data_IF_726700486629
#
_entry.id   IF_726700486629
#
_cell.length_a   1.000
_cell.length_b   1.000
_cell.length_c   1.000
_cell.angle_alpha   90.00
_cell.angle_beta   90.00
_cell.angle_gamma   90.00
#
_symmetry.space_group_name_H-M   'P 1'
#
loop_
_entity.id
_entity.type
_entity.pdbx_description
1 polymer ?
#
# COMPACT_ATOMS: atom_id res chain seq x y z
N UNK A 1 -35.72 17.84 -8.12
CA UNK A 1 -34.55 17.68 -9.35
C UNK A 1 -34.17 17.14 -8.79
N UNK A 2 -33.84 15.47 -8.11
CA UNK A 2 -32.95 14.67 -7.99
C UNK A 2 -33.46 13.46 -8.16
N UNK A 3 -35.17 13.21 -8.63
CA UNK A 3 -35.46 12.27 -9.54
C UNK A 3 -35.49 12.35 -10.72
N UNK A 4 -35.31 13.36 -11.21
CA UNK A 4 -35.41 13.63 -12.90
C UNK A 4 -33.81 13.40 -13.24
N UNK A 5 -32.69 13.64 -13.03
CA UNK A 5 -31.77 13.68 -13.08
C UNK A 5 -31.23 11.94 -13.58
N UNK A 6 -31.72 11.41 -12.43
CA UNK A 6 -31.56 9.76 -12.47
C UNK A 6 -32.49 9.42 -13.81
N UNK A 7 -33.39 9.64 -13.87
CA UNK A 7 -34.31 9.05 -15.13
C UNK A 7 -33.91 8.88 -16.13
N UNK A 8 -33.32 10.30 -16.56
CA UNK A 8 -33.03 10.82 -17.46
C UNK A 8 -31.36 9.53 -17.82
N UNK A 9 -30.48 9.62 -16.99
CA UNK A 9 -29.40 8.71 -17.07
C UNK A 9 -29.95 7.33 -17.69
N UNK A 10 -30.81 6.70 -16.23
CA UNK A 10 -30.85 5.17 -16.74
C UNK A 10 -31.45 4.78 -17.93
N UNK A 11 -32.37 6.17 -18.64
CA UNK A 11 -32.39 5.99 -20.31
C UNK A 11 -32.17 5.73 -21.25
N UNK A 12 -31.02 6.83 -21.51
CA UNK A 12 -29.73 7.48 -22.30
C UNK A 12 -29.06 6.24 -21.73
N UNK A 13 -28.48 5.37 -20.89
CA UNK A 13 -27.67 4.01 -20.60
C UNK A 13 -28.50 2.55 -21.22
N UNK A 14 -29.32 2.96 -21.10
CA UNK A 14 -30.49 1.53 -21.53
C UNK A 14 -30.36 1.78 -22.92
N UNK A 15 -30.78 2.68 -23.42
CA UNK A 15 -30.73 2.99 -25.38
C UNK A 15 -29.22 3.18 -25.70
N UNK A 16 -28.14 2.96 -25.83
CA UNK A 16 -26.60 2.77 -25.19
C UNK A 16 -26.35 1.07 -25.16
N UNK A 17 -26.79 0.78 -24.50
CA UNK A 17 -26.55 -0.75 -23.96
C UNK A 17 -27.52 -1.52 -24.99
N UNK A 18 -29.05 -1.46 -25.59
CA UNK A 18 -29.81 -2.11 -26.68
C UNK A 18 -28.86 -1.58 -28.28
N UNK A 19 -28.27 -0.33 -28.35
CA UNK A 19 -27.47 0.03 -29.65
C UNK A 19 -26.50 -0.55 -29.73
N UNK A 20 -25.57 -0.85 -28.71
CA UNK A 20 -24.30 -2.22 -28.69
C UNK A 20 -24.73 -3.40 -28.84
N UNK A 21 -25.81 -3.81 -28.40
CA UNK A 21 -26.20 -5.27 -28.68
C UNK A 21 -26.87 -5.49 -29.98
N UNK A 22 -27.65 -4.48 -30.47
CA UNK A 22 -28.34 -4.91 -31.60
C UNK A 22 -27.36 -4.56 -33.10
N UNK A 23 -26.23 -3.81 -32.68
CA UNK A 23 -25.96 -3.08 -33.87
C UNK A 23 -24.14 -3.07 -33.67
N UNK A 24 -23.67 -4.25 -32.50
CA UNK A 24 -22.15 -4.72 -32.46
C UNK A 24 -21.07 -3.96 -33.61
N UNK A 25 -21.40 -4.27 -34.76
CA UNK A 25 -20.56 -3.51 -35.86
C UNK A 25 -20.90 -2.37 -36.43
N UNK A 26 -21.73 -1.59 -36.11
CA UNK A 26 -21.97 -0.26 -36.75
C UNK A 26 -20.56 0.71 -36.39
N UNK A 27 -20.92 1.62 -37.47
CA UNK A 27 -19.63 2.86 -37.48
C UNK A 27 -19.65 3.09 -36.26
N UNK A 28 -20.82 3.62 -35.72
CA UNK A 28 -21.34 4.38 -34.46
C UNK A 28 -20.76 3.79 -32.97
N UNK A 29 -20.51 2.36 -32.79
CA UNK A 29 -20.42 1.60 -31.81
C UNK A 29 -19.15 2.20 -31.04
N UNK A 30 -18.01 2.52 -31.48
CA UNK A 30 -16.90 3.00 -31.42
C UNK A 30 -17.52 4.57 -30.46
N UNK A 31 -18.57 5.23 -30.79
CA UNK A 31 -18.54 6.33 -29.92
C UNK A 31 -20.12 6.23 -29.34
N UNK A 32 -20.58 5.66 -29.44
CA UNK A 32 -21.44 5.27 -28.30
C UNK A 32 -20.97 4.69 -26.89
N UNK A 33 -20.04 3.52 -27.52
CA UNK A 33 -18.93 3.12 -26.25
C UNK A 33 -18.41 4.25 -25.33
N UNK A 34 -17.60 5.11 -26.32
CA UNK A 34 -16.96 6.32 -25.25
C UNK A 34 -18.17 6.93 -24.33
N UNK A 35 -19.16 7.37 -25.10
CA UNK A 35 -20.17 8.03 -24.13
C UNK A 35 -20.39 7.18 -23.13
N UNK A 36 -21.16 5.76 -23.21
CA UNK A 36 -21.08 5.27 -21.77
C UNK A 36 -19.84 4.75 -20.92
N UNK A 37 -18.84 4.99 -21.00
CA UNK A 37 -17.71 4.84 -20.42
C UNK A 37 -17.30 6.48 -19.53
N UNK A 38 -17.81 7.47 -20.02
CA UNK A 38 -17.79 8.96 -19.34
C UNK A 38 -18.89 8.60 -18.65
N UNK A 39 -20.54 7.84 -19.03
CA UNK A 39 -21.28 8.23 -18.29
C UNK A 39 -20.78 7.14 -17.05
N UNK A 40 -20.46 6.31 -17.45
CA UNK A 40 -19.97 5.23 -15.69
C UNK A 40 -18.86 5.77 -14.71
N UNK A 41 -17.62 6.74 -15.38
CA UNK A 41 -17.18 6.93 -14.98
C UNK A 41 -17.14 8.23 -13.69
N UNK A 42 -18.49 9.06 -14.38
CA UNK A 42 -18.93 10.28 -13.64
C UNK A 42 -19.70 9.89 -12.72
N UNK A 43 -20.53 8.34 -12.86
CA UNK A 43 -21.59 7.80 -12.14
C UNK A 43 -20.89 8.20 -10.77
N UNK A 44 -21.76 8.46 -9.33
CA UNK A 44 -21.85 7.72 -8.12
C UNK A 44 -22.28 6.52 -7.54
N UNK A 45 -22.99 5.59 -8.31
CA UNK A 45 -23.61 4.39 -8.43
C UNK A 45 -22.09 3.45 -9.26
N UNK A 46 -21.35 2.91 -8.67
CA UNK A 46 -20.49 1.74 -9.38
C UNK A 46 -21.43 0.79 -9.92
N UNK A 47 -22.16 -0.02 -8.94
CA UNK A 47 -23.00 -1.20 -8.68
C UNK A 47 -23.96 -1.02 -9.91
N UNK A 48 -24.37 0.36 -10.25
CA UNK A 48 -25.06 0.46 -11.30
C UNK A 48 -24.52 0.43 -12.86
N UNK A 49 -23.21 0.66 -12.54
CA UNK A 49 -22.10 0.79 -13.88
C UNK A 49 -22.32 -0.81 -14.04
N UNK A 50 -21.35 -1.48 -13.30
CA UNK A 50 -21.18 -3.28 -13.55
C UNK A 50 -22.29 -3.50 -13.76
N UNK A 51 -23.85 -3.49 -13.36
CA UNK A 51 -24.79 -3.96 -13.81
C UNK A 51 -24.97 -3.93 -15.10
N UNK A 52 -25.03 -2.36 -15.65
CA UNK A 52 -25.20 -1.74 -17.13
C UNK A 52 -24.01 -2.35 -18.10
N UNK A 53 -22.81 -2.82 -17.73
CA UNK A 53 -21.42 -3.27 -18.69
C UNK A 53 -22.26 -5.14 -18.69
N UNK A 54 -22.39 -5.69 -17.70
CA UNK A 54 -22.64 -7.16 -17.39
C UNK A 54 -24.20 -6.96 -18.64
N UNK A 55 -25.30 -6.54 -18.98
CA UNK A 55 -26.05 -6.43 -19.94
C UNK A 55 -25.84 -5.89 -21.45
N UNK A 56 -24.17 -5.78 -21.64
CA UNK A 56 -23.90 -5.71 -22.69
C UNK A 56 -23.29 -6.76 -23.12
N UNK A 57 -23.48 -7.85 -24.55
CA UNK A 57 -22.94 -9.26 -24.81
C UNK A 57 -21.31 -8.93 -25.19
N UNK A 58 -21.18 -8.24 -25.78
CA UNK A 58 -19.81 -7.94 -26.93
C UNK A 58 -19.10 -6.44 -26.31
N UNK A 59 -19.30 -6.53 -24.86
CA UNK A 59 -18.33 -5.11 -24.66
C UNK A 59 -17.44 -4.46 -25.23
N UNK A 60 -16.75 -3.32 -25.40
CA UNK A 60 -15.66 -2.60 -26.14
C UNK A 60 -14.14 -2.88 -25.45
N UNK A 61 -13.32 -2.69 -25.51
CA UNK A 61 -11.93 -2.55 -24.62
C UNK A 61 -12.11 -1.88 -23.95
N UNK A 62 -12.71 -0.35 -24.76
CA UNK A 62 -12.75 1.12 -23.18
C UNK A 62 -14.07 0.73 -22.36
N UNK A 63 -14.71 0.04 -22.76
CA UNK A 63 -15.67 -0.36 -21.51
C UNK A 63 -15.58 -0.99 -20.52
N UNK A 64 -14.41 -2.50 -21.12
CA UNK A 64 -13.65 -3.30 -19.89
C UNK A 64 -12.50 -2.51 -19.28
N UNK A 65 -11.65 -1.60 -19.97
CA UNK A 65 -10.83 -0.98 -19.27
C UNK A 65 -11.69 0.04 -17.98
N UNK A 66 -12.61 0.56 -18.36
CA UNK A 66 -13.64 1.09 -17.22
C UNK A 66 -14.18 0.27 -15.89
N UNK A 67 -14.99 -1.45 -16.70
CA UNK A 67 -15.10 -2.47 -16.04
C UNK A 67 -13.80 -2.34 -14.86
N UNK A 68 -12.61 -2.58 -15.37
CA UNK A 68 -11.63 -2.71 -14.69
C UNK A 68 -11.10 -1.64 -13.78
N UNK A 69 -11.10 -0.29 -13.94
CA UNK A 69 -11.13 0.73 -12.97
C UNK A 69 -12.16 1.04 -12.29
N UNK A 70 -13.62 0.92 -12.84
CA UNK A 70 -14.64 0.73 -11.68
C UNK A 70 -14.32 -0.63 -10.42
N UNK A 71 -14.20 -1.36 -10.81
CA UNK A 71 -13.67 -2.68 -9.48
C UNK A 71 -12.43 -2.02 -8.76
N UNK A 72 -11.46 -1.56 -9.51
CA UNK A 72 -10.56 -0.91 -8.38
C UNK A 72 -11.54 0.10 -7.04
N UNK A 73 -11.76 1.24 -7.96
CA UNK A 73 -12.38 2.17 -6.93
C UNK A 73 -13.42 1.61 -5.96
N UNK A 74 -14.15 0.43 -6.42
CA UNK A 74 -15.30 -0.19 -5.18
C UNK A 74 -14.17 -1.14 -4.31
N UNK A 75 -13.54 -2.07 -4.88
CA UNK A 75 -11.93 -2.14 -3.99
C UNK A 75 -11.61 -1.18 -3.07
N UNK A 76 -10.95 -0.35 -3.80
CA UNK A 76 -9.90 1.00 -2.57
C UNK A 76 -10.94 1.50 -1.89
N UNK A 77 -12.90 1.52 -2.04
CA UNK A 77 -13.48 2.10 -1.12
C UNK A 77 -13.82 1.38 -0.16
N UNK A 78 -14.11 -0.23 -0.35
CA UNK A 78 -14.47 -1.11 0.49
C UNK A 78 -13.07 -1.52 1.63
N UNK A 79 -12.19 -1.32 1.13
CA UNK A 79 -10.35 -1.02 1.98
C UNK A 79 -10.94 0.38 2.99
N UNK A 80 -10.83 1.01 2.57
CA UNK A 80 -10.98 2.77 3.59
C UNK A 80 -12.69 1.76 4.41
N UNK A 81 -13.38 1.69 3.76
CA UNK A 81 -14.58 0.84 5.02
C UNK A 81 -13.99 -0.04 5.89
N UNK A 82 -12.27 -0.51 5.51
CA UNK A 82 -12.11 -1.71 6.61
C UNK A 82 -12.77 -2.80 6.44
N UNK A 83 -13.69 -3.11 5.13
CA UNK A 83 -14.40 -4.52 4.51
C UNK A 83 -13.04 -5.10 3.72
N UNK A 84 -12.08 -5.76 4.30
CA UNK A 84 -11.02 -6.10 3.62
C UNK A 84 -11.38 -7.06 3.05
N UNK A 85 -12.38 -8.42 2.96
CA UNK A 85 -12.86 -9.35 2.43
C UNK A 85 -13.43 -8.78 1.14
N UNK A 86 -14.35 -8.45 1.56
CA UNK A 86 -14.71 -7.65 0.17
C UNK A 86 -14.22 -6.36 -1.04
N UNK A 87 -12.92 -5.63 0.23
CA UNK A 87 -11.62 -5.53 -1.13
C UNK A 87 -11.28 -6.02 -1.95
N UNK A 88 -11.11 -7.52 -1.49
CA UNK A 88 -9.93 -8.34 -1.73
C UNK A 88 -10.99 -9.09 -2.76
N UNK A 89 -12.27 -9.01 -3.19
CA UNK A 89 -13.13 -9.58 -3.84
C UNK A 89 -13.32 -8.89 -5.53
N UNK A 90 -13.47 -7.46 -4.87
CA UNK A 90 -13.10 -6.41 -6.28
C UNK A 90 -12.04 -5.88 -6.82
N UNK A 91 -11.34 -6.02 -6.30
CA UNK A 91 -9.72 -5.99 -6.36
C UNK A 91 -9.53 -6.99 -7.19
N UNK A 92 -9.47 -8.14 -6.99
CA UNK A 92 -8.83 -9.60 -7.66
C UNK A 92 -10.09 -9.98 -8.57
N UNK A 93 -11.64 -9.32 -9.19
CA UNK A 93 -12.12 -9.25 -10.47
C UNK A 93 -11.49 -8.19 -11.21
N UNK A 94 -10.26 -6.88 -10.56
CA UNK A 94 -10.18 -5.93 -11.16
C UNK A 94 -8.67 -6.81 -12.06
N UNK A 95 -7.86 -7.41 -11.16
CA UNK A 95 -6.54 -8.17 -11.40
C UNK A 95 -7.08 -9.31 -12.76
N UNK A 96 -8.30 -9.74 -12.60
CA UNK A 96 -8.44 -10.59 -13.85
C UNK A 96 -8.77 -9.97 -15.01
N UNK A 97 -9.13 -8.90 -15.41
CA UNK A 97 -9.46 -8.25 -16.45
C UNK A 97 -8.05 -6.73 -16.73
N UNK A 98 -7.24 -7.18 -15.64
CA UNK A 98 -6.13 -6.41 -15.86
C UNK A 98 -4.97 -6.29 -16.92
N UNK A 99 -5.63 -6.80 -18.63
CA UNK A 99 -4.64 -6.46 -19.64
C UNK A 99 -5.05 -5.37 -20.04
N UNK A 100 -6.24 -4.45 -19.61
CA UNK A 100 -6.75 -3.50 -20.59
C UNK A 100 -5.78 -1.78 -19.69
N UNK A 101 -5.26 -2.07 -18.36
CA UNK A 101 -5.04 -0.82 -17.99
C UNK A 101 -3.97 -1.98 -16.62
N UNK A 102 -2.53 -1.70 -17.24
CA UNK A 102 -1.80 -2.06 -16.73
C UNK A 102 -1.44 -1.36 -15.07
N UNK A 103 -1.38 -0.31 -15.14
CA UNK A 103 -1.00 0.65 -13.69
C UNK A 103 -2.11 -0.08 -12.65
N UNK A 104 -3.69 0.36 -13.10
CA UNK A 104 -4.83 0.19 -12.79
C UNK A 104 -4.54 -1.76 -12.03
N UNK A 105 -3.67 -2.79 -12.37
CA UNK A 105 -3.54 -4.42 -12.40
C UNK A 105 -2.70 -3.97 -11.63
N UNK A 106 -1.58 -3.57 -11.22
CA UNK A 106 -0.49 -2.69 -10.40
C UNK A 106 -0.95 -2.21 -8.93
N UNK A 107 -1.89 -1.43 -8.89
CA UNK A 107 -2.44 -0.82 -7.90
C UNK A 107 -3.39 -1.70 -7.50
N UNK A 108 -3.73 -2.09 -7.77
CA UNK A 108 -4.97 -3.27 -7.31
C UNK A 108 -4.25 -4.40 -6.44
N UNK A 109 -2.83 -5.10 -7.23
CA UNK A 109 -2.19 -5.68 -6.42
C UNK A 109 -1.31 -5.05 -5.31
N UNK A 110 -1.13 -3.63 -5.04
CA UNK A 110 -0.78 -3.25 -3.84
C UNK A 110 -1.87 -3.26 -2.67
N UNK A 111 -3.22 -2.79 -3.10
CA UNK A 111 -4.30 -2.81 -2.24
C UNK A 111 -4.82 -4.11 -1.63
N UNK A 112 -4.74 -5.21 -2.48
CA UNK A 112 -4.64 -6.74 -1.98
C UNK A 112 -3.85 -6.87 -1.35
N UNK A 113 -2.66 -6.72 -1.23
CA UNK A 113 -1.49 -6.53 -0.26
C UNK A 113 -1.32 -5.81 0.97
N UNK A 114 -2.19 -4.61 0.92
CA UNK A 114 -2.63 -4.00 1.99
C UNK A 114 -4.01 -4.84 2.72
N UNK A 115 -4.54 -5.49 2.13
CA UNK A 115 -5.74 -6.20 2.43
C UNK A 115 -5.30 -7.14 3.28
N UNK A 116 -4.73 -8.07 2.73
CA UNK A 116 -3.94 -9.53 3.20
C UNK A 116 -3.36 -9.10 4.87
N UNK A 117 -2.37 -8.05 4.58
CA UNK A 117 -1.43 -8.12 5.43
C UNK A 117 -2.77 -7.29 6.74
N UNK A 118 -3.50 -6.62 6.57
CA UNK A 118 -4.46 -6.26 7.61
C UNK A 118 -5.39 -7.28 8.04
N UNK A 119 -5.63 -8.52 7.64
CA UNK A 119 -6.01 -9.45 7.40
C UNK A 119 -5.04 -10.48 8.42
N UNK A 120 -3.84 -10.14 8.68
CA UNK A 120 -2.80 -10.99 9.34
C UNK A 120 -2.42 -12.45 8.08
N UNK A 121 -2.63 -12.52 6.87
CA UNK A 121 -2.51 -13.20 5.98
C UNK A 121 -1.15 -12.95 4.77
N UNK A 122 0.21 -12.66 5.68
CA UNK A 122 1.68 -11.90 5.40
C UNK A 122 2.14 -12.93 4.12
N UNK A 123 2.10 -14.16 3.77
CA UNK A 123 2.25 -15.11 2.59
C UNK A 123 1.54 -13.94 1.43
N UNK A 124 0.10 -13.90 1.27
CA UNK A 124 -0.43 -13.44 -0.21
C UNK A 124 -0.58 -12.09 -0.03
N UNK A 125 0.01 -11.38 1.48
CA UNK A 125 -0.05 -9.93 0.89
C UNK A 125 1.87 -9.85 0.37
N UNK A 126 2.92 -10.54 1.02
CA UNK A 126 3.81 -10.35 0.29
C UNK A 126 3.77 -10.91 -0.83
N UNK A 127 3.00 -11.86 -1.45
CA UNK A 127 3.07 -12.00 -2.82
C UNK A 127 2.04 -10.73 -3.78
N UNK A 128 1.64 -10.29 -3.09
CA UNK A 128 0.78 -9.30 -4.27
C UNK A 128 1.78 -7.78 -3.43
N UNK A 129 2.43 -7.91 -3.02
CA UNK A 129 3.29 -6.24 -2.35
C UNK A 129 4.60 -6.87 -3.88
N UNK A 130 5.06 -7.90 -4.12
CA UNK A 130 6.39 -7.65 -4.66
C UNK A 130 5.43 -8.11 -6.39
N UNK A 131 4.45 -8.74 -6.38
CA UNK A 131 3.50 -8.05 -7.92
C UNK A 131 3.65 -6.63 -7.60
N UNK A 132 2.96 -6.65 -7.52
CA UNK A 132 3.06 -4.93 -7.54
C UNK A 132 4.10 -4.37 -7.99
N UNK A 133 5.29 -4.48 -7.17
CA UNK A 133 6.93 -3.60 -7.50
C UNK A 133 7.08 -4.36 -9.04
N UNK A 134 6.46 -4.99 -8.97
CA UNK A 134 7.16 -5.85 -10.57
C UNK A 134 6.23 -5.08 -11.67
N UNK A 135 4.84 -5.06 -11.27
CA UNK A 135 3.81 -4.50 -12.65
C UNK A 135 3.76 -2.74 -12.68
N UNK A 136 4.76 -2.36 -11.36
CA UNK A 136 4.16 -0.89 -11.45
C UNK A 136 4.80 0.24 -12.69
N UNK A 137 4.84 1.14 -13.15
CA UNK A 137 5.20 1.75 -14.17
C UNK A 137 5.57 3.31 -13.65
N UNK A 138 5.58 2.87 -11.93
CA UNK A 138 5.87 4.14 -11.29
C UNK A 138 6.27 3.88 -9.99
N UNK A 139 8.10 3.45 -10.29
CA UNK A 139 8.92 3.05 -9.41
C UNK A 139 9.24 3.96 -8.15
N UNK A 140 8.65 4.90 -8.17
CA UNK A 140 9.45 6.24 -7.04
C UNK A 140 8.58 7.04 -6.63
N UNK A 141 7.07 6.21 -6.33
CA UNK A 141 6.07 6.71 -6.06
C UNK A 141 5.66 6.47 -4.55
N UNK A 142 4.89 6.80 -3.60
CA UNK A 142 4.71 6.90 -2.36
C UNK A 142 4.39 5.79 -2.41
N UNK A 143 3.56 4.48 -2.98
CA UNK A 143 2.88 3.36 -2.67
C UNK A 143 4.18 2.47 -3.09
N UNK A 144 5.39 2.94 -3.59
CA UNK A 144 6.41 1.95 -4.11
C UNK A 144 7.43 1.85 -2.87
N UNK A 145 7.06 2.88 -2.25
CA UNK A 145 7.68 3.44 -0.54
C UNK A 145 7.21 2.15 0.05
N UNK A 146 6.19 2.78 0.49
CA UNK A 146 5.31 1.53 1.18
C UNK A 146 4.95 0.46 1.21
N UNK A 147 5.44 -0.38 0.30
CA UNK A 147 5.26 -1.52 -0.47
C UNK A 147 6.38 -2.48 0.11
N UNK A 148 7.67 -1.57 -0.05
CA UNK A 148 8.86 -2.16 0.56
C UNK A 148 8.69 -2.02 2.12
N UNK A 149 8.35 -0.64 2.35
CA UNK A 149 8.06 -0.56 3.90
C UNK A 149 7.49 -1.88 4.77
N UNK A 150 6.61 -2.26 4.32
CA UNK A 150 5.51 -3.67 4.64
C UNK A 150 6.17 -4.77 4.28
N UNK A 151 6.66 -5.29 3.03
CA UNK A 151 7.72 -6.05 2.45
C UNK A 151 8.74 -5.97 3.80
N UNK A 152 9.36 -5.30 4.42
CA UNK A 152 10.59 -4.96 5.18
C UNK A 152 9.56 -5.70 6.82
N UNK A 153 8.78 -5.14 7.15
CA UNK A 153 8.09 -5.76 8.25
C UNK A 153 7.74 -7.77 8.16
N UNK A 154 7.23 -7.94 6.72
CA UNK A 154 7.06 -9.56 6.66
C UNK A 154 7.87 -10.09 6.90
N UNK A 155 9.16 -9.55 6.40
CA UNK A 155 10.81 -10.45 6.47
C UNK A 155 11.30 -10.59 7.84
N UNK A 156 11.32 -9.28 8.64
CA UNK A 156 11.13 -9.18 9.71
C UNK A 156 10.92 -10.09 10.30
N UNK A 157 9.32 -10.72 10.57
CA UNK A 157 7.88 -11.63 11.30
C UNK A 157 8.85 -12.23 11.11
N UNK A 158 9.46 -12.93 10.01
CA UNK A 158 9.81 -14.30 9.46
C UNK A 158 11.12 -14.84 9.63
N UNK A 159 11.91 -13.47 10.33
CA UNK A 159 13.32 -13.49 11.01
C UNK A 159 14.42 -13.79 9.45
N UNK A 160 14.00 -12.94 8.77
CA UNK A 160 14.86 -13.00 7.42
C UNK A 160 15.31 -11.67 7.29
N UNK A 161 16.36 -11.32 8.44
CA UNK A 161 16.89 -9.92 8.81
C UNK A 161 17.58 -9.26 7.77
N UNK A 162 17.81 -10.50 6.93
CA UNK A 162 18.71 -9.77 5.66
C UNK A 162 17.75 -8.80 4.53
N UNK A 163 16.80 -10.06 4.20
CA UNK A 163 15.57 -9.68 3.52
C UNK A 163 15.00 -8.27 4.02
N UNK A 164 14.62 -8.25 5.20
CA UNK A 164 13.72 -7.39 6.08
C UNK A 164 14.85 -5.93 5.64
N UNK A 165 15.93 -5.86 5.85
CA UNK A 165 17.29 -4.81 6.35
C UNK A 165 17.15 -4.38 4.67
N UNK A 166 17.75 -5.34 3.70
CA UNK A 166 17.34 -4.84 1.88
C UNK A 166 15.89 -4.02 1.83
N UNK A 167 14.72 -4.42 2.13
CA UNK A 167 13.38 -3.81 2.23
C UNK A 167 13.14 -2.38 2.80
N UNK A 168 13.56 -2.20 4.23
CA UNK A 168 13.50 -1.10 4.85
C UNK A 168 14.74 0.04 4.52
N UNK A 169 15.94 -0.46 3.83
CA UNK A 169 16.69 0.25 2.80
C UNK A 169 16.52 1.22 2.05
N UNK A 170 15.25 0.33 1.23
CA UNK A 170 14.38 0.86 -0.16
C UNK A 170 13.70 1.60 0.16
N UNK A 171 13.07 1.58 1.15
CA UNK A 171 12.08 2.47 2.14
C UNK A 171 12.72 4.25 2.34
N UNK A 172 13.97 3.75 3.22
CA UNK A 172 14.76 4.83 3.30
C UNK A 172 15.47 5.62 2.00
N UNK A 173 15.52 4.97 1.50
CA UNK A 173 15.92 5.72 -0.31
C UNK A 173 15.17 6.57 -0.87
N UNK A 174 13.92 6.08 -0.85
CA UNK A 174 12.63 6.26 -1.35
C UNK A 174 11.71 7.64 -0.66
N UNK A 175 11.95 7.65 0.62
CA UNK A 175 11.41 8.76 1.45
C UNK A 175 11.88 9.71 1.76
N UNK A 176 11.26 10.75 1.00
CA UNK A 176 11.78 12.30 1.08
C UNK A 176 11.85 13.38 2.21
N UNK A 177 11.19 12.08 3.20
CA UNK A 177 11.39 12.97 4.64
C UNK A 177 9.91 13.24 5.08
N UNK A 178 9.06 12.77 4.31
CA UNK A 178 7.74 13.45 4.35
C UNK A 178 6.88 12.88 5.47
N UNK A 179 7.31 11.83 5.81
CA UNK A 179 7.06 10.62 6.77
C UNK A 179 8.45 10.77 8.25
N UNK A 180 8.81 11.60 8.71
CA UNK A 180 10.03 11.66 9.79
C UNK A 180 9.89 10.44 10.70
N UNK A 181 8.13 9.62 11.01
CA UNK A 181 7.99 9.05 12.15
C UNK A 181 8.17 7.60 11.47
N UNK A 182 8.15 7.20 10.18
CA UNK A 182 8.16 6.06 9.22
C UNK A 182 9.41 5.63 9.61
N UNK A 183 10.07 6.77 8.75
CA UNK A 183 11.86 7.11 8.24
C UNK A 183 12.29 6.43 9.61
N UNK A 184 12.15 7.32 11.23
CA UNK A 184 13.19 6.84 12.10
C UNK A 184 12.73 5.38 12.44
N UNK A 185 11.42 4.65 12.41
CA UNK A 185 11.28 3.52 11.97
C UNK A 185 11.92 2.71 11.78
N UNK A 186 12.00 2.80 10.50
CA UNK A 186 12.67 2.29 9.36
C UNK A 186 13.94 2.08 9.75
N UNK A 187 14.43 3.14 10.34
CA UNK A 187 16.21 3.07 10.68
C UNK A 187 16.33 2.42 11.83
N UNK A 188 15.29 2.22 12.96
CA UNK A 188 15.50 1.56 13.60
C UNK A 188 15.34 0.00 13.63
N UNK A 189 14.17 -0.24 12.85
CA UNK A 189 14.21 -1.37 12.22
C UNK A 189 15.61 -2.63 11.30
N UNK A 190 15.83 -0.98 10.38
CA UNK A 190 17.35 -2.03 10.20
C UNK A 190 18.42 -1.80 11.08
N UNK A 191 18.57 -1.08 12.53
CA UNK A 191 19.56 -1.60 13.40
C UNK A 191 19.00 -2.58 13.99
N UNK A 192 17.84 -3.17 14.25
CA UNK A 192 17.06 -4.26 14.72
C UNK A 192 18.00 -5.69 13.79
N UNK A 193 17.61 -5.37 12.27
CA UNK A 193 18.30 -6.76 11.64
C UNK A 193 20.02 -6.75 11.76
N UNK A 194 20.33 -5.62 12.21
CA UNK A 194 22.04 -5.82 11.94
C UNK A 194 22.51 -6.13 13.66
N UNK A 195 21.12 -6.13 14.47
CA UNK A 195 21.26 -6.78 15.66
C UNK A 195 21.41 -7.82 15.91
N UNK A 196 20.57 -8.35 15.20
CA UNK A 196 20.03 -9.94 15.52
C UNK A 196 21.32 -10.81 14.58
N UNK A 197 21.61 -10.11 13.66
CA UNK A 197 22.97 -10.61 12.96
C UNK A 197 23.86 -10.59 13.54
N UNK A 198 24.36 -10.01 14.63
CA UNK A 198 25.57 -9.19 15.94
C UNK A 198 26.24 -8.79 14.99
N UNK A 199 25.80 -7.92 13.79
CA UNK A 199 26.52 -6.76 13.13
C UNK A 199 26.25 -5.80 13.80
N UNK A 200 27.17 -5.61 14.98
CA UNK A 200 26.95 -4.13 15.90
C UNK A 200 27.16 -2.59 15.86
N UNK A 201 28.41 -2.46 14.48
CA UNK A 201 28.93 -1.10 14.07
C UNK A 201 27.75 -0.60 13.40
N UNK A 202 27.33 -1.42 12.67
CA UNK A 202 25.80 -1.42 11.54
C UNK A 202 24.81 -0.59 12.56
N UNK A 203 24.46 -1.62 13.82
CA UNK A 203 23.03 -1.41 14.44
C UNK A 203 23.07 -0.13 14.89
N UNK A 204 24.22 0.15 15.66
CA UNK A 204 25.00 1.44 16.30
C UNK A 204 24.46 2.78 15.25
N UNK A 205 24.92 2.98 14.35
CA UNK A 205 25.05 3.85 12.91
C UNK A 205 23.08 3.51 12.73
N UNK A 206 22.66 2.74 12.55
CA UNK A 206 21.01 3.05 12.50
C UNK A 206 20.09 3.59 13.18
N UNK A 207 20.50 2.82 14.39
CA UNK A 207 19.86 3.87 15.66
C UNK A 207 20.12 5.09 16.15
N UNK A 208 21.74 5.19 15.76
CA UNK A 208 21.96 6.96 15.89
C UNK A 208 21.52 7.69 14.78
N UNK A 209 21.19 6.96 13.42
CA UNK A 209 20.07 8.06 12.92
C UNK A 209 18.97 7.78 13.28
N UNK A 210 18.17 7.05 13.18
CA UNK A 210 16.54 7.02 14.23
C UNK A 210 16.61 7.82 15.21
N UNK A 211 18.01 8.29 16.31
CA UNK A 211 17.82 8.99 17.58
C UNK A 211 17.83 10.50 16.83
N UNK A 212 18.70 11.26 16.08
CA UNK A 212 18.78 12.31 15.34
C UNK A 212 18.10 12.72 14.58
N UNK A 213 16.56 11.98 14.36
CA UNK A 213 15.31 12.36 13.77
C UNK A 213 14.06 12.98 14.98
N UNK A 214 14.65 13.17 16.36
CA UNK A 214 13.67 13.63 17.26
C UNK A 214 12.40 13.15 17.37
N UNK A 215 11.97 12.35 16.99
CA UNK A 215 10.44 11.36 16.79
C UNK A 215 10.53 10.67 18.03
N UNK A 216 9.12 10.30 18.25
CA UNK A 216 8.71 9.85 19.45
C UNK A 216 9.69 8.61 19.91
N UNK A 217 9.54 8.15 19.07
CA UNK A 217 10.56 6.73 18.72
C UNK A 217 12.20 6.60 18.77
N UNK A 218 12.50 7.93 19.17
CA UNK A 218 14.05 8.40 19.83
C UNK A 218 14.68 7.34 21.83
N UNK A 219 13.42 7.02 22.10
CA UNK A 219 13.69 6.31 23.30
C UNK A 219 14.10 5.10 22.92
N UNK A 220 13.27 4.51 22.30
CA UNK A 220 13.73 3.14 21.95
C UNK A 220 14.79 3.26 21.22
N UNK A 221 15.57 4.08 19.99
CA UNK A 221 16.41 4.08 19.49
C UNK A 221 17.62 4.37 21.27
N UNK A 222 17.92 5.48 21.93
CA UNK A 222 18.64 5.08 22.76
C UNK A 222 19.25 3.59 23.57
N UNK A 223 17.59 3.52 23.86
CA UNK A 223 17.79 1.94 24.71
C UNK A 223 18.46 1.16 23.95
N UNK A 224 18.28 1.00 22.36
CA UNK A 224 18.65 -0.10 21.79
C UNK A 224 20.44 0.58 21.68
N UNK A 225 20.53 1.19 21.19
CA UNK A 225 22.40 2.25 21.82
C UNK A 225 22.85 1.75 22.93
N UNK A 226 22.44 1.92 24.32
CA UNK A 226 22.91 1.39 24.85
C UNK A 226 23.10 -0.21 25.08
N UNK A 227 22.13 -1.20 24.97
CA UNK A 227 22.04 -2.52 24.83
C UNK A 227 23.47 -2.61 24.00
N UNK A 228 23.42 -2.25 22.81
CA UNK A 228 25.07 -2.81 21.85
C UNK A 228 26.01 -2.10 22.35
N UNK A 229 25.92 -1.28 23.05
CA UNK A 229 27.35 -0.72 24.00
C UNK A 229 27.89 -1.65 25.09
N UNK A 230 26.50 -2.32 25.51
CA UNK A 230 26.83 -2.85 27.03
C UNK A 230 26.88 -4.38 26.08
N UNK A 231 26.47 -4.95 25.14
CA UNK A 231 27.05 -6.19 23.91
C UNK A 231 28.50 -6.19 23.92
N UNK A 232 29.10 -4.80 23.52
CA UNK A 232 30.18 -4.86 23.14
C UNK A 232 31.08 -4.20 24.22
N UNK A 233 31.20 -4.30 25.77
CA UNK A 233 31.07 -4.42 27.13
C UNK A 233 32.20 -3.13 27.22
N UNK A 234 30.96 -1.74 26.15
CA UNK A 234 31.52 -0.24 26.75
C UNK A 234 30.46 -0.16 27.42
N UNK A 235 30.76 -0.68 28.74
CA UNK A 235 29.94 -0.13 30.43
C UNK A 235 29.75 1.76 30.32
N UNK A 236 30.72 2.04 29.90
CA UNK A 236 30.71 4.01 30.33
C UNK A 236 29.90 4.33 29.20
N UNK A 237 29.61 4.07 27.80
CA UNK A 237 28.88 4.48 26.77
C UNK A 237 27.33 3.68 27.02
N UNK A 238 27.64 2.47 28.03
CA UNK A 238 26.10 1.83 28.15
C UNK A 238 25.30 3.22 29.28
N UNK A 239 26.15 3.46 30.38
CA UNK A 239 25.49 4.21 31.26
C UNK A 239 25.57 6.02 30.96
N UNK A 240 26.13 6.32 30.04
CA UNK A 240 26.54 7.80 28.93
C UNK A 240 24.63 7.79 29.02
N UNK A 241 24.80 6.93 28.04
CA UNK A 241 23.18 6.38 27.12
C UNK A 241 21.60 6.21 27.43
N UNK A 242 22.05 5.68 28.86
CA UNK A 242 20.47 5.22 29.77
C UNK A 242 20.63 6.57 30.45
N UNK A 243 21.55 7.23 30.63
CA UNK A 243 21.25 8.58 31.44
C UNK A 243 20.99 9.46 30.33
N UNK A 244 21.11 9.42 29.55
CA UNK A 244 20.45 10.54 28.34
C UNK A 244 19.23 10.05 28.24
N UNK A 245 18.84 8.69 27.90
CA UNK A 245 17.15 8.46 27.59
C UNK A 245 16.39 8.88 28.94
N UNK A 246 16.67 8.72 29.80
CA UNK A 246 16.24 8.96 31.04
C UNK A 246 15.79 10.20 31.81
N UNK A 247 16.83 11.43 30.87
CA UNK A 247 17.00 13.17 31.33
C UNK A 247 16.14 13.12 30.13
N UNK A 248 15.96 12.70 29.03
CA UNK A 248 15.31 13.40 28.08
C UNK A 248 13.74 12.46 27.58
N UNK A 249 14.19 11.52 28.06
CA UNK A 249 12.28 10.53 27.74
C UNK A 249 11.96 10.19 29.40
N UNK A 250 12.08 10.62 30.49
CA UNK A 250 11.69 10.05 31.37
C UNK A 250 10.09 9.32 32.03
N UNK A 251 9.37 9.49 30.56
CA UNK A 251 8.22 8.66 31.18
C UNK A 251 8.26 7.53 30.03
N UNK A 252 9.20 7.18 29.38
CA UNK A 252 9.31 6.47 28.71
C UNK A 252 9.36 5.13 29.40
N UNK A 253 8.81 3.77 28.78
CA UNK A 253 9.01 2.49 29.76
C UNK A 253 10.64 2.57 29.38
N UNK A 254 11.40 2.47 28.14
CA UNK A 254 12.54 1.94 28.47
C UNK A 254 13.44 2.80 29.80
N UNK A 255 13.21 3.49 30.07
CA UNK A 255 13.21 4.67 30.73
C UNK A 255 13.63 3.97 32.26
N UNK A 256 12.49 2.97 33.05
CA UNK A 256 12.03 2.71 33.96
C UNK A 256 12.75 0.85 34.13
N UNK A 257 13.75 0.79 32.97
CA UNK A 257 14.43 -0.62 33.02
C UNK A 257 15.70 0.49 33.15
N UNK A 258 16.26 1.04 32.45
CA UNK A 258 17.57 2.10 32.57
C UNK A 258 18.31 1.95 33.80
#
# INVERSE_FOLDING_TARGET
>A
LHETSFSAFGESVTAFEKFLNEFPTSPYAEKVSSYLVEVYMNTRSYDAALKSIDRIAKPSAQILEAKQKILFQLGTQSFANADFEQALKYLNQSIAIGQYNRQTKADAYYWCGESYYRLNRMVEAARDFNAYLQLTTQPNNEMYALANYNLGYIAFHRKDYTQASNYFQKYVQLEKGENATALADAYNRIGDCHLHVRNFEEAKHYYSQAEQMNTPSGDYSFYQLALVSGLQKDYTGKITLLNRLVGKYPASPYAVNA
#
